data_IF_121487467440
#
_entry.id   IF_121487467440
#
_cell.length_a   1.000
_cell.length_b   1.000
_cell.length_c   1.000
_cell.angle_alpha   90.00
_cell.angle_beta   90.00
_cell.angle_gamma   90.00
#
_symmetry.space_group_name_H-M   'P 1'
#
loop_
_entity.id
_entity.type
_entity.pdbx_description
1 polymer ?
#
# COMPACT_ATOMS: atom_id res chain seq x y z
N UNK A 1 17.86 17.57 -31.73
CA UNK A 1 16.74 17.20 -32.24
C UNK A 1 16.32 17.28 -30.59
N UNK A 2 14.69 17.22 -30.31
CA UNK A 2 13.80 16.91 -29.08
C UNK A 2 13.65 15.40 -29.44
N UNK A 3 13.92 14.64 -28.54
CA UNK A 3 13.94 12.85 -28.69
C UNK A 3 12.07 13.24 -28.91
N UNK A 4 11.66 12.36 -29.79
CA UNK A 4 9.99 12.33 -29.81
C UNK A 4 9.77 11.75 -28.54
N UNK A 5 9.10 11.79 -27.75
CA UNK A 5 8.21 11.48 -26.57
C UNK A 5 7.93 10.22 -26.66
N UNK A 6 8.02 9.11 -26.52
CA UNK A 6 7.99 7.70 -26.81
C UNK A 6 6.15 7.63 -25.43
N UNK A 7 6.53 7.78 -24.23
CA UNK A 7 5.54 7.72 -23.66
C UNK A 7 4.42 9.30 -23.73
N UNK A 8 3.58 9.08 -23.05
CA UNK A 8 2.49 10.58 -22.00
C UNK A 8 3.35 10.39 -20.58
N UNK A 9 3.38 8.96 -20.17
CA UNK A 9 3.11 8.53 -18.54
C UNK A 9 4.08 7.67 -18.52
N UNK A 10 4.92 7.94 -17.68
CA UNK A 10 5.91 6.55 -16.78
C UNK A 10 5.58 6.53 -15.79
N UNK A 11 4.92 5.00 -15.13
CA UNK A 11 4.95 5.05 -13.62
C UNK A 11 5.66 4.11 -13.26
N UNK A 12 6.68 4.38 -12.58
CA UNK A 12 7.27 3.67 -11.86
C UNK A 12 7.04 2.57 -10.67
N UNK A 13 7.24 1.62 -10.67
CA UNK A 13 6.22 0.35 -9.60
C UNK A 13 5.68 -0.05 -10.36
N UNK A 14 5.13 -1.32 -9.88
CA UNK A 14 3.86 -2.29 -9.93
C UNK A 14 2.87 -2.81 -9.20
N UNK A 15 3.21 -1.76 -7.86
CA UNK A 15 2.21 -2.15 -6.94
C UNK A 15 0.52 -1.20 -7.36
N UNK A 16 -0.13 -1.52 -5.78
CA UNK A 16 -1.35 -0.86 -6.06
C UNK A 16 -1.45 0.37 -6.52
N UNK A 17 -0.29 1.67 -5.66
CA UNK A 17 -0.79 3.24 -5.96
C UNK A 17 -0.23 3.18 -7.72
N UNK A 18 0.82 2.50 -8.24
CA UNK A 18 1.42 2.24 -9.67
C UNK A 18 0.41 1.78 -10.47
N UNK A 19 -0.32 1.08 -10.45
CA UNK A 19 -1.59 0.20 -11.43
C UNK A 19 -2.21 0.97 -11.45
N UNK A 20 -3.09 1.45 -10.46
CA UNK A 20 -4.11 2.90 -10.31
C UNK A 20 -3.62 3.96 -11.01
N UNK A 21 -2.64 4.41 -10.86
CA UNK A 21 -2.09 5.52 -11.69
C UNK A 21 -2.15 5.36 -13.06
N UNK A 22 -1.42 3.96 -13.51
CA UNK A 22 -1.64 3.59 -14.92
C UNK A 22 -2.72 3.61 -15.46
N UNK A 23 -3.63 2.84 -14.82
CA UNK A 23 -5.56 2.52 -15.88
C UNK A 23 -5.86 4.11 -15.26
N UNK A 24 -6.04 4.75 -14.43
CA UNK A 24 -6.38 5.96 -14.43
C UNK A 24 -5.55 7.29 -15.42
N UNK A 25 -4.28 7.22 -15.55
CA UNK A 25 -3.58 7.50 -16.88
C UNK A 25 -4.20 7.47 -18.67
N UNK A 26 -4.16 5.83 -18.51
CA UNK A 26 -4.98 4.86 -19.60
C UNK A 26 -6.14 5.66 -20.34
N UNK A 27 -6.99 5.89 -19.10
CA UNK A 27 -8.29 6.23 -19.73
C UNK A 27 -8.94 7.19 -20.17
N UNK A 28 -7.35 8.17 -19.46
CA UNK A 28 -7.51 10.09 -20.46
C UNK A 28 -6.85 9.80 -21.64
N UNK A 29 -6.91 8.63 -22.23
CA UNK A 29 -5.73 8.24 -23.46
C UNK A 29 -4.57 8.77 -23.72
N UNK A 30 -3.80 8.84 -22.48
CA UNK A 30 -2.45 8.50 -22.50
C UNK A 30 -1.75 6.92 -22.69
N UNK A 31 -0.62 7.56 -23.74
CA UNK A 31 0.29 6.17 -23.56
C UNK A 31 1.22 6.01 -22.47
N UNK A 32 1.22 5.06 -21.72
CA UNK A 32 1.55 4.57 -20.18
C UNK A 32 2.68 3.52 -20.74
N UNK A 33 3.98 3.54 -20.08
CA UNK A 33 4.50 2.46 -19.12
C UNK A 33 4.75 2.23 -17.99
N UNK A 34 4.89 1.16 -17.68
CA UNK A 34 5.20 0.77 -16.32
C UNK A 34 6.22 0.25 -16.38
N UNK A 35 7.08 0.73 -15.41
CA UNK A 35 8.80 0.02 -14.99
C UNK A 35 8.30 -0.36 -13.84
N UNK A 36 8.57 -2.04 -13.63
CA UNK A 36 8.45 -2.95 -12.71
C UNK A 36 10.24 -3.37 -11.89
N UNK A 37 10.81 -2.72 -11.02
CA UNK A 37 12.00 -3.48 -10.96
C UNK A 37 12.29 -4.93 -10.36
N UNK A 38 10.74 -5.41 -9.86
CA UNK A 38 10.91 -6.88 -9.45
C UNK A 38 10.80 -7.93 -10.85
N UNK A 39 11.06 -9.13 -10.80
CA UNK A 39 10.21 -10.07 -11.70
C UNK A 39 8.76 -9.67 -11.66
N UNK A 40 8.62 -10.47 -12.54
CA UNK A 40 7.09 -11.00 -13.00
C UNK A 40 6.34 -11.45 -11.85
N UNK A 41 7.19 -12.30 -11.07
CA UNK A 41 6.77 -13.34 -10.25
C UNK A 41 6.55 -12.62 -8.84
N UNK A 42 7.61 -12.11 -9.05
CA UNK A 42 7.85 -10.92 -7.99
C UNK A 42 7.25 -9.65 -7.55
N UNK A 43 6.26 -9.79 -8.83
CA UNK A 43 5.56 -7.94 -8.89
C UNK A 43 4.64 -7.57 -7.79
N UNK A 44 4.41 -6.08 -7.68
CA UNK A 44 3.53 -5.76 -6.84
C UNK A 44 3.72 -4.84 -5.28
N UNK A 45 4.93 -5.20 -5.23
CA UNK A 45 5.50 -5.10 -4.33
C UNK A 45 4.86 -4.56 -2.58
N UNK A 46 5.37 -4.07 -1.98
CA UNK A 46 4.67 -3.95 -0.50
C UNK A 46 3.16 -4.32 -0.59
N UNK A 47 2.47 -3.96 -1.59
CA UNK A 47 0.57 -4.77 -1.68
C UNK A 47 0.46 -5.87 -2.00
N UNK A 48 1.36 -6.63 -2.32
CA UNK A 48 1.45 -8.06 -2.52
C UNK A 48 1.37 -8.76 -1.06
N UNK A 49 2.09 -8.45 -0.55
CA UNK A 49 1.74 -9.10 0.80
C UNK A 49 1.00 -8.32 2.26
N UNK A 50 0.07 -7.40 1.54
CA UNK A 50 -1.18 -7.09 2.64
C UNK A 50 -2.05 -8.09 2.69
N UNK A 51 -3.01 -7.35 4.02
CA UNK A 51 -4.29 -8.73 3.61
C UNK A 51 -5.10 -7.92 2.96
N UNK A 52 -5.20 -6.88 1.95
CA UNK A 52 -6.00 -6.26 1.01
C UNK A 52 -7.46 -5.68 1.62
N UNK A 53 -6.92 -5.44 2.65
CA UNK A 53 -8.23 -4.66 3.82
C UNK A 53 -8.10 -3.20 3.15
N UNK A 54 -9.41 -2.49 3.07
CA UNK A 54 -10.16 -1.13 2.66
C UNK A 54 -10.63 -0.66 4.01
N UNK A 55 -10.25 0.58 4.00
CA UNK A 55 -10.74 1.54 5.24
C UNK A 55 -11.68 2.63 4.29
N UNK A 56 -12.67 2.68 3.80
CA UNK A 56 -13.49 3.93 2.98
C UNK A 56 -14.68 4.35 3.68
N UNK A 57 -15.25 5.47 3.85
CA UNK A 57 -16.49 6.45 3.73
C UNK A 57 -17.60 5.41 3.21
N UNK A 58 -18.44 4.74 4.28
CA UNK A 58 -19.80 3.86 4.11
C UNK A 58 -21.00 3.97 5.06
N UNK A 59 -22.27 3.71 4.50
CA UNK A 59 -23.67 3.93 5.36
C UNK A 59 -23.83 2.88 5.89
N UNK A 60 -22.89 1.71 6.02
CA UNK A 60 -22.87 0.49 6.58
C UNK A 60 -23.32 -0.76 5.58
N UNK A 61 -23.72 -1.84 6.24
CA UNK A 61 -23.69 -3.04 5.48
C UNK A 61 -25.11 -2.81 4.16
N UNK A 62 -25.78 -2.50 4.32
CA UNK A 62 -26.71 -2.16 2.73
C UNK A 62 -26.21 -2.04 1.58
N UNK A 63 -25.60 -0.12 2.19
CA UNK A 63 -25.00 0.27 1.84
C UNK A 63 -23.50 -0.26 0.40
N UNK A 64 -22.80 -1.23 1.48
CA UNK A 64 -21.77 -1.83 0.76
C UNK A 64 -22.56 -2.93 0.00
N UNK A 65 -23.88 -3.65 0.25
CA UNK A 65 -24.00 -4.54 -0.50
C UNK A 65 -24.66 -3.96 -1.79
N UNK A 66 -25.05 -2.91 -2.16
CA UNK A 66 -25.16 -2.42 -3.28
C UNK A 66 -24.31 -1.71 -4.00
N UNK A 67 -23.30 -1.35 -3.32
CA UNK A 67 -22.27 -0.73 -4.27
C UNK A 67 -21.26 -1.79 -4.39
N UNK A 68 -20.42 -2.36 -3.20
CA UNK A 68 -19.07 -2.74 -3.48
C UNK A 68 -19.35 -4.31 -3.24
N UNK A 69 -20.05 -5.22 -2.54
CA UNK A 69 -20.26 -6.26 -1.94
C UNK A 69 -21.90 -7.19 -2.84
N UNK A 70 -21.45 -6.81 -3.82
CA UNK A 70 -22.49 -7.44 -4.74
C UNK A 70 -22.60 -8.99 -5.04
N UNK A 71 -21.98 -9.72 -4.80
CA UNK A 71 -21.80 -10.98 -4.63
C UNK A 71 -22.13 -11.77 -3.34
N UNK A 72 -22.36 -11.02 -1.96
CA UNK A 72 -23.36 -11.24 -0.80
C UNK A 72 -24.41 -11.90 -0.96
N UNK A 73 -24.92 -12.63 -0.66
CA UNK A 73 -26.08 -13.23 -0.85
C UNK A 73 -26.75 -12.54 0.68
N UNK A 74 -28.26 -12.52 0.77
CA UNK A 74 -29.29 -12.30 1.42
C UNK A 74 -28.67 -13.68 2.67
N UNK A 75 -28.71 -14.73 2.97
CA UNK A 75 -28.65 -15.73 3.91
C UNK A 75 -26.89 -15.09 4.22
N UNK A 76 -26.36 -15.06 3.77
CA UNK A 76 -25.12 -13.70 4.46
C UNK A 76 -24.75 -12.96 5.28
N UNK A 77 -25.72 -12.08 4.40
CA UNK A 77 -26.03 -10.84 4.98
C UNK A 77 -26.94 -11.00 6.29
N UNK A 78 -28.06 -11.78 6.53
CA UNK A 78 -28.15 -11.34 7.64
C UNK A 78 -27.68 -11.79 9.09
N UNK A 79 -26.20 -12.50 8.34
CA UNK A 79 -25.41 -13.28 9.80
C UNK A 79 -24.00 -12.02 10.38
N UNK A 80 -24.43 -10.58 9.42
CA UNK A 80 -23.63 -10.18 9.27
C UNK A 80 -23.74 -8.51 9.67
N UNK A 81 -23.29 -7.90 10.51
CA UNK A 81 -23.48 -6.32 11.03
C UNK A 81 -22.31 -5.28 11.05
N UNK A 82 -22.62 -4.67 10.13
CA UNK A 82 -21.31 -3.78 9.77
C UNK A 82 -21.85 -2.19 10.38
N UNK A 83 -21.65 -1.45 11.09
CA UNK A 83 -22.04 -0.14 10.87
C UNK A 83 -21.53 0.87 9.82
N UNK A 84 -22.05 1.87 9.79
CA UNK A 84 -21.61 3.03 9.08
C UNK A 84 -20.41 3.64 9.49
N UNK A 85 -19.38 4.03 9.07
CA UNK A 85 -17.93 5.14 8.76
C UNK A 85 -18.32 6.13 8.03
N UNK A 86 -18.39 6.83 8.80
CA UNK A 86 -18.89 8.59 8.30
C UNK A 86 -17.47 9.30 8.10
N UNK A 87 -17.25 10.60 7.32
CA UNK A 87 -16.36 10.90 7.07
C UNK A 87 -15.62 11.37 8.51
N UNK A 88 -15.97 11.99 9.52
CA UNK A 88 -15.85 12.81 10.56
C UNK A 88 -15.12 11.56 11.43
N UNK A 89 -16.08 10.54 11.41
CA UNK A 89 -15.33 9.20 12.69
C UNK A 89 -13.78 8.84 12.43
N UNK A 90 -13.79 8.91 10.99
CA UNK A 90 -12.36 8.54 9.49
C UNK A 90 -11.11 9.61 10.56
N UNK A 91 -11.92 10.80 9.90
CA UNK A 91 -10.79 12.03 10.30
C UNK A 91 -10.32 11.43 11.39
N UNK A 92 -11.64 11.77 12.81
CA UNK A 92 -11.40 11.37 14.28
C UNK A 92 -10.09 10.29 14.31
N UNK A 93 -10.57 8.92 14.18
CA UNK A 93 -9.35 8.13 14.13
C UNK A 93 -8.15 7.74 13.19
N UNK A 94 -8.20 8.53 12.33
CA UNK A 94 -6.75 9.04 11.38
C UNK A 94 -6.02 9.75 12.57
N UNK A 95 -6.33 11.30 12.82
CA UNK A 95 -5.48 12.23 13.51
C UNK A 95 -5.32 11.42 15.11
N UNK A 96 -6.24 10.43 15.74
CA UNK A 96 -5.64 10.05 16.69
C UNK A 96 -4.87 9.46 17.12
N UNK A 97 -5.07 8.12 15.64
CA UNK A 97 -3.41 7.64 15.60
C UNK A 97 -1.90 8.15 15.06
N UNK A 98 -2.23 9.05 14.49
CA UNK A 98 -1.08 9.96 13.85
C UNK A 98 -1.36 11.01 14.92
N UNK A 99 -1.40 11.19 16.14
CA UNK A 99 -1.24 12.39 16.88
C UNK A 99 -1.24 13.66 16.42
N UNK A 100 -2.41 13.96 15.75
CA UNK A 100 -2.32 14.74 14.68
C UNK A 100 -1.47 15.33 14.05
N UNK A 101 -0.27 14.49 13.82
CA UNK A 101 0.65 14.78 12.56
C UNK A 101 0.34 14.59 11.00
N UNK A 102 -1.00 14.17 11.21
CA UNK A 102 -1.05 14.55 9.66
C UNK A 102 -2.29 15.75 8.85
N UNK A 103 -1.52 16.08 7.89
CA UNK A 103 -1.83 16.61 7.21
C UNK A 103 -3.39 17.20 7.29
N UNK A 104 -4.02 17.89 7.50
CA UNK A 104 -5.80 17.86 7.57
C UNK A 104 -6.09 17.80 5.52
N UNK A 105 -5.59 19.06 5.13
CA UNK A 105 -5.98 18.83 3.89
C UNK A 105 -5.93 17.77 3.13
N UNK A 106 -4.60 17.01 3.06
CA UNK A 106 -4.78 15.58 2.39
C UNK A 106 -5.28 14.65 3.48
N UNK A 107 -5.87 14.34 4.26
CA UNK A 107 -6.45 13.54 4.84
C UNK A 107 -7.58 13.36 4.49
N UNK A 108 -8.61 14.92 4.65
CA UNK A 108 -9.64 15.25 4.20
C UNK A 108 -9.66 15.01 2.57
N UNK A 109 -9.00 14.79 1.72
CA UNK A 109 -8.81 14.35 0.11
C UNK A 109 -8.78 13.03 -0.01
N UNK A 110 -8.32 12.81 1.12
CA UNK A 110 -8.02 11.06 0.89
C UNK A 110 -9.47 10.49 1.30
N UNK A 111 -9.79 10.65 2.15
CA UNK A 111 -11.51 10.73 3.16
C UNK A 111 -12.55 10.65 2.23
N UNK A 112 -12.41 12.19 1.56
CA UNK A 112 -13.45 12.47 0.85
C UNK A 112 -13.65 11.71 -0.83
N UNK A 113 -12.38 11.29 -0.96
CA UNK A 113 -12.72 10.34 -2.24
C UNK A 113 -12.43 9.09 -1.98
N UNK A 114 -12.22 8.16 -0.42
CA UNK A 114 -12.73 7.10 -0.82
C UNK A 114 -12.94 6.23 -1.13
N UNK A 115 -14.53 6.62 -1.18
CA UNK A 115 -15.29 5.49 -1.63
C UNK A 115 -15.41 5.47 -3.16
N UNK A 116 -15.43 6.77 -3.63
CA UNK A 116 -15.72 6.50 -4.82
C UNK A 116 -14.09 5.92 -5.53
N UNK A 117 -12.64 5.87 -4.68
CA UNK A 117 -12.00 5.40 -5.36
C UNK A 117 -12.09 3.36 -5.38
N UNK A 118 -12.87 2.93 -4.11
CA UNK A 118 -13.01 1.62 -3.86
C UNK A 118 -14.32 1.21 -4.85
N UNK A 119 -14.91 2.54 -5.46
CA UNK A 119 -15.83 1.65 -6.98
C UNK A 119 -15.01 1.72 -7.90
N UNK A 120 -14.38 3.01 -8.01
CA UNK A 120 -13.40 3.21 -9.79
C UNK A 120 -12.24 1.20 -9.27
N UNK A 121 -12.40 0.79 -7.95
CA UNK A 121 -11.13 -0.41 -8.30
C UNK A 121 -12.28 -1.42 -8.51
N UNK A 122 -13.53 -1.58 -8.06
CA UNK A 122 -14.84 -2.68 -8.28
C UNK A 122 -14.88 -2.68 -10.08
N UNK A 123 -14.67 -1.09 -10.74
CA UNK A 123 -14.98 -1.46 -11.90
C UNK A 123 -13.84 -1.90 -12.95
N UNK A 124 -12.74 -1.18 -12.05
CA UNK A 124 -11.64 -2.31 -12.81
C UNK A 124 -11.46 -3.75 -13.21
N UNK A 125 -12.21 -3.91 -11.93
CA UNK A 125 -12.51 -5.99 -11.90
C UNK A 125 -12.01 -6.47 -10.84
N UNK A 126 -11.38 -5.48 -9.77
CA UNK A 126 -11.29 -5.66 -8.06
C UNK A 126 -12.82 -6.46 -7.76
N UNK A 127 -12.38 -7.24 -7.21
CA UNK A 127 -13.51 -8.19 -6.20
C UNK A 127 -13.21 -7.85 -4.84
N UNK A 128 -14.45 -7.48 -4.11
CA UNK A 128 -14.19 -7.46 -2.77
C UNK A 128 -14.94 -8.23 -1.82
N UNK A 129 -14.64 -9.05 -0.46
CA UNK A 129 -15.40 -9.59 0.12
C UNK A 129 -15.34 -8.52 1.63
N UNK A 130 -15.82 -8.97 2.15
CA UNK A 130 -16.40 -9.10 3.99
C UNK A 130 -14.83 -9.40 4.84
N UNK A 131 -14.06 -8.87 5.18
CA UNK A 131 -12.55 -8.83 6.00
C UNK A 131 -12.87 -9.57 7.85
N UNK A 132 -13.51 -10.78 7.21
CA UNK A 132 -14.18 -11.89 8.69
C UNK A 132 -12.77 -11.55 9.49
N UNK A 133 -11.66 -11.99 9.34
CA UNK A 133 -10.66 -12.90 10.05
C UNK A 133 -9.97 -12.26 10.74
N UNK A 134 -10.19 -10.68 10.77
CA UNK A 134 -9.35 -9.50 11.06
C UNK A 134 -10.25 -8.60 11.87
N UNK A 135 -11.50 -8.42 11.21
CA UNK A 135 -11.86 -7.16 11.51
C UNK A 135 -13.89 -7.58 11.90
N UNK A 136 -13.90 -8.73 12.77
CA UNK A 136 -14.48 -9.63 13.06
C UNK A 136 -14.94 -10.36 14.35
N UNK A 137 -16.20 -10.14 15.18
CA UNK A 137 -15.97 -11.19 16.09
C UNK A 137 -17.40 -11.63 16.22
N UNK A 138 -17.90 -12.85 16.57
CA UNK A 138 -19.29 -13.50 16.42
C UNK A 138 -20.08 -13.47 17.40
N UNK A 139 -20.98 -13.20 17.81
CA UNK A 139 -21.86 -12.61 18.93
C UNK A 139 -23.49 -13.44 18.43
N UNK A 140 -23.65 -14.57 19.44
CA UNK A 140 -25.17 -15.23 18.68
C UNK A 140 -25.40 -15.68 17.49
N UNK A 141 -24.22 -16.28 16.75
CA UNK A 141 -24.29 -16.57 15.10
C UNK A 141 -23.73 -15.16 13.75
N UNK A 142 -24.01 -13.90 14.65
CA UNK A 142 -24.22 -12.86 13.96
C UNK A 142 -22.35 -12.08 13.86
N UNK A 143 -21.62 -11.89 12.75
CA UNK A 143 -20.79 -11.31 12.99
C UNK A 143 -20.68 -9.30 13.20
N UNK A 144 -19.93 -8.69 14.21
CA UNK A 144 -19.72 -7.76 14.07
C UNK A 144 -18.69 -7.39 14.04
N UNK A 145 -18.34 -6.30 13.13
CA UNK A 145 -17.62 -5.90 12.35
C UNK A 145 -16.85 -4.48 12.76
N UNK A 146 -15.64 -4.19 12.97
CA UNK A 146 -15.21 -3.44 14.20
C UNK A 146 -14.01 -2.29 13.21
N UNK A 147 -13.53 -1.41 13.89
CA UNK A 147 -12.20 -0.64 13.40
C UNK A 147 -12.36 -0.02 12.00
N UNK A 148 -13.65 -0.35 11.04
CA UNK A 148 -13.69 0.36 9.81
C UNK A 148 -12.78 -0.10 8.61
N UNK A 149 -12.27 -1.13 8.74
CA UNK A 149 -11.30 -1.91 7.56
C UNK A 149 -12.34 -3.22 7.67
N UNK A 150 -13.27 -3.10 7.08
CA UNK A 150 -14.69 -3.93 7.02
C UNK A 150 -14.75 -4.61 5.80
N UNK A 151 -13.87 -4.56 4.75
CA UNK A 151 -13.85 -5.23 3.75
C UNK A 151 -12.32 -5.61 2.85
N UNK A 152 -12.28 -6.60 2.45
CA UNK A 152 -10.70 -6.97 1.60
C UNK A 152 -11.23 -7.48 0.15
N UNK A 153 -9.59 -7.61 -0.27
CA UNK A 153 -9.88 -7.72 -1.63
C UNK A 153 -9.74 -9.20 -2.04
N UNK A 154 -10.76 -9.82 -2.70
CA UNK A 154 -10.35 -11.22 -3.13
C UNK A 154 -9.31 -11.69 -3.28
N UNK A 155 -8.59 -13.17 -2.31
CA UNK A 155 -6.97 -13.60 -2.17
C UNK A 155 -6.11 -12.06 -1.48
N UNK A 156 -6.80 -11.22 -0.99
CA UNK A 156 -5.49 -10.34 -0.27
C UNK A 156 -5.02 -9.53 -1.37
N UNK A 157 -3.86 -9.38 -0.36
CA UNK A 157 -3.03 -8.42 -1.35
C UNK A 157 -2.13 -8.84 -2.71
N UNK A 158 -2.77 -9.97 -2.55
CA UNK A 158 -1.59 -10.91 -3.98
C UNK A 158 -3.00 -10.52 -5.09
N UNK A 159 -4.32 -11.00 -4.87
CA UNK A 159 -5.38 -11.14 -5.75
C UNK A 159 -5.84 -9.84 -5.54
N UNK A 160 -5.61 -8.32 -4.89
CA UNK A 160 -5.42 -7.32 -5.13
C UNK A 160 -4.89 -6.89 -6.86
N UNK A 161 -3.16 -7.20 -6.39
CA UNK A 161 -2.09 -6.76 -7.47
C UNK A 161 -2.73 -7.72 -8.95
N UNK A 162 -3.26 -8.78 -8.69
CA UNK A 162 -3.50 -9.44 -9.96
C UNK A 162 -4.82 -9.02 -10.66
N UNK A 163 -6.06 -9.04 -9.85
CA UNK A 163 -6.77 -8.09 -10.74
C UNK A 163 -6.46 -7.18 -11.35
N UNK A 164 -5.75 -5.65 -10.55
CA UNK A 164 -5.14 -4.83 -11.56
C UNK A 164 -4.04 -5.20 -12.51
N UNK A 165 -3.02 -5.83 -12.15
CA UNK A 165 -2.32 -6.38 -13.41
C UNK A 165 -2.77 -6.78 -14.43
N UNK A 166 -3.93 -7.07 -14.59
CA UNK A 166 -5.50 -7.92 -15.53
C UNK A 166 -6.08 -7.15 -15.85
N UNK A 167 -6.00 -6.10 -15.35
CA UNK A 167 -7.04 -4.92 -16.04
C UNK A 167 -5.74 -4.28 -16.92
N UNK A 168 -4.76 -4.03 -16.74
CA UNK A 168 -3.81 -2.98 -17.30
C UNK A 168 -3.15 -3.81 -18.44
N UNK A 169 -2.89 -5.11 -18.70
CA UNK A 169 -2.88 -6.43 -19.70
C UNK A 169 -4.25 -5.62 -20.52
N UNK A 170 -5.33 -6.03 -20.01
CA UNK A 170 -6.74 -5.86 -21.04
C UNK A 170 -6.69 -4.24 -21.62
N UNK A 171 -6.23 -3.42 -20.74
CA UNK A 171 -6.32 -1.99 -21.35
C UNK A 171 -4.73 -1.65 -22.46
N UNK A 172 -4.53 -2.64 -22.76
CA UNK A 172 -2.88 -2.79 -23.38
C UNK A 172 -1.78 -1.43 -22.30
N UNK A 173 -1.77 -1.79 -21.43
CA UNK A 173 -0.82 -0.89 -20.95
C UNK A 173 0.48 -2.02 -20.59
N UNK A 174 1.51 -1.29 -21.26
CA UNK A 174 2.74 -1.70 -21.39
C UNK A 174 3.86 -1.78 -20.32
N UNK A 175 3.98 -3.17 -19.55
CA UNK A 175 4.73 -3.34 -18.04
C UNK A 175 6.03 -3.69 -18.36
N UNK A 176 7.15 -3.50 -18.54
CA UNK A 176 8.59 -3.72 -17.98
C UNK A 176 9.57 -4.46 -16.81
N UNK A 177 9.03 -5.25 -16.69
CA UNK A 177 10.14 -6.34 -15.71
C UNK A 177 10.95 -6.39 -15.60
N UNK A 178 11.80 -6.73 -14.30
CA UNK A 178 13.29 -6.27 -14.04
C UNK A 178 13.99 -5.02 -14.51
N UNK A 179 13.34 -4.34 -14.39
CA UNK A 179 13.74 -2.46 -14.92
C UNK A 179 13.66 -1.82 -14.09
N UNK A 180 14.53 -1.00 -13.28
CA UNK A 180 14.20 -0.26 -12.12
C UNK A 180 15.00 0.67 -12.47
N UNK A 181 14.36 2.05 -11.56
CA UNK A 181 14.63 3.36 -11.75
C UNK A 181 16.02 3.78 -10.96
N UNK A 182 16.76 4.37 -11.89
CA UNK A 182 17.77 4.88 -11.27
C UNK A 182 18.03 6.76 -11.47
N UNK A 183 17.81 7.34 -12.01
CA UNK A 183 17.51 8.60 -12.08
C UNK A 183 15.96 9.21 -12.75
N UNK A 184 15.73 10.40 -12.28
CA UNK A 184 14.82 11.45 -13.50
C UNK A 184 15.51 12.20 -14.06
N UNK A 185 15.32 11.89 -15.35
CA UNK A 185 15.89 13.29 -16.58
C UNK A 185 15.31 14.40 -16.20
N UNK A 186 15.94 15.72 -16.43
CA UNK A 186 15.50 16.83 -16.37
C UNK A 186 15.78 17.73 -17.28
N UNK A 187 15.10 18.72 -17.91
CA UNK A 187 15.19 19.69 -19.48
C UNK A 187 16.21 20.47 -18.13
N UNK A 188 16.55 21.61 -19.33
CA UNK A 188 17.02 23.05 -18.54
C UNK A 188 16.47 23.77 -17.47
N UNK A 189 15.44 23.72 -17.79
CA UNK A 189 14.73 24.62 -17.06
C UNK A 189 14.18 23.88 -16.06
N UNK A 190 14.38 23.17 -15.40
CA UNK A 190 14.53 21.75 -14.34
C UNK A 190 13.33 20.81 -14.68
N UNK A 191 12.25 21.09 -15.69
CA UNK A 191 11.51 19.98 -15.92
C UNK A 191 11.64 18.46 -16.00
N UNK A 192 10.60 17.59 -15.29
CA UNK A 192 11.35 16.22 -15.81
C UNK A 192 10.73 15.55 -17.39
N UNK A 193 11.56 15.42 -17.90
CA UNK A 193 11.49 15.05 -18.99
C UNK A 193 11.52 13.09 -19.43
N UNK A 194 11.66 12.75 -18.25
CA UNK A 194 11.44 11.04 -18.34
C UNK A 194 12.81 10.15 -17.23
N UNK A 195 12.84 9.24 -17.56
CA UNK A 195 14.15 8.46 -16.44
C UNK A 195 14.93 7.99 -17.13
N UNK A 196 16.03 7.40 -16.50
CA UNK A 196 17.08 6.57 -16.62
C UNK A 196 16.66 5.29 -16.05
N UNK A 197 16.34 4.43 -16.51
CA UNK A 197 16.18 3.14 -16.14
C UNK A 197 17.66 1.87 -16.18
N UNK A 198 17.28 1.37 -15.31
CA UNK A 198 18.19 -0.36 -15.60
C UNK A 198 17.33 -1.50 -15.75
N UNK A 199 17.37 -2.07 -16.78
CA UNK A 199 16.99 -3.25 -17.38
C UNK A 199 17.73 -4.61 -17.55
N UNK A 200 17.77 -5.41 -18.19
CA UNK A 200 17.96 -6.92 -18.58
C UNK A 200 19.40 -6.43 -19.66
N UNK A 201 18.78 -5.39 -20.07
CA UNK A 201 20.05 -5.21 -21.50
C UNK A 201 21.00 -3.57 -21.10
N UNK A 202 20.99 -3.44 -19.87
CA UNK A 202 21.75 -1.98 -19.40
C UNK A 202 21.00 -0.88 -18.93
N UNK A 203 21.42 0.31 -19.12
CA UNK A 203 21.08 1.60 -18.65
C UNK A 203 20.26 2.30 -20.07
N UNK A 204 18.87 2.34 -19.98
CA UNK A 204 18.27 3.13 -21.24
C UNK A 204 17.45 4.35 -20.37
N UNK A 205 17.59 5.50 -21.80
CA UNK A 205 16.82 6.77 -21.38
C UNK A 205 15.55 6.48 -21.58
N UNK A 206 14.79 6.38 -21.22
CA UNK A 206 13.08 6.65 -21.47
C UNK A 206 12.53 7.80 -21.28
N UNK A 207 12.09 8.85 -22.23
CA UNK A 207 11.40 9.82 -22.47
C UNK A 207 9.85 9.97 -22.40
N UNK A 208 9.45 10.59 -21.17
CA UNK A 208 7.81 11.07 -21.37
C UNK A 208 7.72 12.16 -21.08
N UNK A 209 6.01 12.54 -20.46
CA UNK A 209 5.71 13.72 -20.66
C UNK A 209 5.59 14.34 -19.12
N UNK A 210 5.42 13.20 -18.67
CA UNK A 210 5.21 12.82 -16.80
C UNK A 210 5.28 11.46 -16.45
N UNK A 211 6.29 11.75 -14.95
CA UNK A 211 6.90 10.38 -14.58
C UNK A 211 5.71 10.36 -13.00
N UNK A 212 5.43 9.35 -12.75
CA UNK A 212 4.68 9.02 -11.76
C UNK A 212 5.81 7.89 -10.83
N UNK A 213 5.70 8.48 -9.83
CA UNK A 213 6.67 7.72 -8.70
C UNK A 213 5.52 7.12 -7.72
N UNK A 214 5.90 5.32 -7.58
CA UNK A 214 4.62 4.96 -6.99
C UNK A 214 5.57 3.42 -6.71
N UNK A 215 6.87 3.56 -6.80
CA UNK A 215 7.78 2.52 -6.47
C UNK A 215 7.58 2.60 -4.63
N UNK A 216 6.69 2.80 -4.25
CA UNK A 216 6.87 2.33 -2.58
C UNK A 216 7.85 3.32 -1.89
N UNK A 217 8.09 2.60 -0.52
CA UNK A 217 9.18 2.87 0.08
C UNK A 217 10.84 2.59 0.07
N UNK A 218 11.00 2.54 1.45
CA UNK A 218 12.35 2.13 1.90
C UNK A 218 12.38 1.11 2.88
N UNK A 219 11.77 0.59 3.41
CA UNK A 219 11.36 -0.29 4.16
C UNK A 219 12.82 -1.80 4.00
N UNK A 220 12.89 -2.22 2.91
CA UNK A 220 14.17 -2.97 2.47
C UNK A 220 15.54 -2.13 2.60
N UNK A 221 15.72 -1.62 2.61
CA UNK A 221 17.25 -0.90 2.70
C UNK A 221 17.51 0.05 4.38
N UNK A 222 18.82 -1.29 4.83
CA UNK A 222 18.92 -1.14 6.10
C UNK A 222 19.69 0.11 6.27
N UNK A 223 20.26 0.70 5.23
CA UNK A 223 20.98 2.69 6.00
C UNK A 223 19.61 3.41 5.90
N UNK A 224 18.94 2.90 5.15
CA UNK A 224 17.84 3.91 4.98
C UNK A 224 16.99 4.33 6.43
N UNK A 225 16.58 3.02 6.44
CA UNK A 225 15.92 2.68 8.38
C UNK A 225 16.67 3.44 9.12
N UNK A 226 18.39 2.79 9.38
CA UNK A 226 18.87 3.40 10.53
C UNK A 226 19.04 4.60 10.39
N UNK A 227 19.17 5.43 8.87
CA UNK A 227 19.39 6.95 9.14
C UNK A 227 17.60 7.87 9.49
N UNK A 228 16.90 7.17 9.25
CA UNK A 228 15.52 7.79 9.71
C UNK A 228 14.48 7.56 10.91
N UNK A 229 14.61 5.79 10.94
CA UNK A 229 13.90 5.63 12.40
C UNK A 229 14.70 5.26 13.25
N UNK A 230 16.61 5.69 13.22
CA UNK A 230 17.60 5.42 14.15
C UNK A 230 18.46 4.12 14.17
N UNK A 231 19.01 4.17 15.06
CA UNK A 231 20.55 2.57 15.14
C UNK A 231 18.69 0.77 15.32
N UNK A 232 19.32 0.37 15.30
CA UNK A 232 18.88 -1.03 15.52
C UNK A 232 17.63 -1.20 14.71
N UNK A 233 17.05 -0.31 13.39
CA UNK A 233 15.87 -0.72 12.87
C UNK A 233 16.73 -1.42 11.53
N UNK A 234 17.85 -1.68 11.31
CA UNK A 234 18.47 -2.27 10.01
C UNK A 234 18.68 -3.69 10.39
N UNK A 235 18.42 -4.44 11.61
CA UNK A 235 17.78 -5.57 12.24
C UNK A 235 16.85 -6.13 11.82
N UNK A 236 15.58 -5.12 11.58
CA UNK A 236 14.06 -5.11 11.62
C UNK A 236 13.95 -6.31 10.75
N UNK A 237 13.67 -7.33 10.50
CA UNK A 237 12.96 -8.30 9.30
C UNK A 237 12.05 -7.81 8.24
N UNK A 238 11.55 -7.79 7.07
CA UNK A 238 10.90 -7.32 6.16
C UNK A 238 9.71 -7.78 6.02
N UNK A 239 8.54 -7.62 6.28
CA UNK A 239 7.66 -8.96 6.14
C UNK A 239 7.04 -8.44 4.51
N UNK A 240 7.12 -7.38 3.83
CA UNK A 240 7.40 -7.10 2.55
C UNK A 240 8.39 -7.55 1.42
N UNK A 241 8.08 -7.05 0.31
CA UNK A 241 9.21 -6.81 -0.77
C UNK A 241 10.09 -6.75 -0.52
N UNK A 242 11.34 -7.62 -0.41
CA UNK A 242 12.96 -6.79 -0.65
C UNK A 242 13.14 -5.96 -1.88
N UNK A 243 12.54 -5.62 -3.03
CA UNK A 243 12.82 -4.11 -3.96
C UNK A 243 12.33 -2.88 -3.43
N UNK A 244 11.85 -2.60 -1.93
CA UNK A 244 11.37 -1.27 -1.55
C UNK A 244 12.65 -0.93 -1.22
N UNK A 245 13.19 -0.27 -1.98
CA UNK A 245 14.57 0.02 -1.53
C UNK A 245 15.02 1.89 -1.57
N UNK A 246 14.04 2.29 -1.80
CA UNK A 246 13.62 3.99 -1.16
C UNK A 246 14.17 4.54 -2.93
N UNK A 247 14.45 4.16 -4.08
CA UNK A 247 14.83 4.57 -5.25
C UNK A 247 14.20 5.71 -5.82
N UNK A 248 12.85 5.79 -5.72
CA UNK A 248 11.95 6.96 -5.97
C UNK A 248 12.44 7.84 -4.97
N UNK A 249 12.30 7.64 -3.80
CA UNK A 249 12.54 8.80 -2.97
C UNK A 249 14.03 9.62 -3.20
N UNK A 250 15.15 8.89 -3.24
CA UNK A 250 16.26 9.31 -3.78
C UNK A 250 15.92 9.76 -5.13
N UNK A 251 15.54 9.20 -5.99
CA UNK A 251 15.83 10.04 -7.45
C UNK A 251 15.22 11.36 -7.27
N UNK A 252 14.01 11.44 -6.82
CA UNK A 252 13.37 13.30 -6.32
C UNK A 252 13.96 13.82 -5.74
N UNK A 253 14.35 13.59 -4.74
CA UNK A 253 15.59 14.03 -3.71
C UNK A 253 16.77 14.65 -4.47
N UNK A 254 17.47 14.19 -5.45
CA UNK A 254 18.07 14.16 -5.75
C UNK A 254 18.33 15.42 -7.31
N UNK A 255 16.94 15.98 -7.58
CA UNK A 255 16.51 16.84 -8.81
C UNK A 255 16.28 18.06 -7.49
N UNK A 256 15.91 17.70 -6.17
CA UNK A 256 15.85 19.19 -6.08
C UNK A 256 14.65 18.93 -5.11
N UNK A 257 13.64 17.84 -5.30
CA UNK A 257 12.49 17.94 -4.27
C UNK A 257 12.47 17.79 -2.80
N UNK A 258 11.75 18.36 -1.92
CA UNK A 258 11.52 18.82 -1.05
C UNK A 258 11.20 17.34 0.10
N UNK A 259 11.82 17.23 1.17
CA UNK A 259 11.70 16.25 1.76
C UNK A 259 10.36 16.25 2.81
N UNK A 260 9.46 15.88 2.60
CA UNK A 260 7.80 16.37 3.63
C UNK A 260 7.40 15.34 4.37
N UNK A 261 6.46 15.45 5.41
CA UNK A 261 6.10 14.14 6.12
C UNK A 261 7.25 13.55 7.05
N UNK A 262 6.73 12.53 8.13
CA UNK A 262 7.28 12.10 8.74
C UNK A 262 8.09 10.94 8.49
N UNK A 263 9.28 11.11 9.02
CA UNK A 263 10.41 10.14 7.97
C UNK A 263 10.88 9.21 9.25
N UNK A 264 9.99 9.37 10.21
CA UNK A 264 11.01 8.74 11.27
C UNK A 264 10.24 8.10 12.13
N UNK A 265 8.71 7.33 11.29
CA UNK A 265 8.14 6.96 11.86
C UNK A 265 7.25 5.82 11.09
N UNK A 266 7.72 4.19 11.25
CA UNK A 266 7.06 3.11 10.27
C UNK A 266 5.83 2.03 10.71
N UNK A 267 5.16 1.80 10.07
CA UNK A 267 4.07 0.23 10.22
C UNK A 267 5.49 -0.55 10.82
N UNK A 268 5.20 -1.13 12.02
CA UNK A 268 5.71 -1.88 12.31
C UNK A 268 5.12 -3.57 12.92
N UNK A 269 5.16 -4.44 13.03
CA UNK A 269 4.73 -5.59 14.09
C UNK A 269 5.46 -6.25 14.02
N UNK A 270 5.06 -6.97 15.66
CA UNK A 270 5.86 -8.40 16.00
C UNK A 270 6.19 -9.15 15.04
N UNK A 271 7.07 -9.59 14.54
CA UNK A 271 7.74 -11.18 13.73
C UNK A 271 7.92 -11.81 14.13
N UNK A 272 7.88 -13.37 13.86
CA UNK A 272 8.53 -14.76 14.59
C UNK A 272 10.44 -14.21 13.99
N UNK A 273 11.14 -14.73 14.94
CA UNK A 273 12.31 -14.70 14.22
C UNK A 273 12.98 -15.80 13.68
N UNK A 274 11.83 -16.38 13.24
CA UNK A 274 12.68 -18.02 12.31
C UNK A 274 11.50 -17.63 10.78
N UNK A 275 10.66 -16.26 11.03
CA UNK A 275 10.20 -15.86 9.23
C UNK A 275 11.77 -15.84 8.61
N UNK A 276 10.83 -15.05 7.44
CA UNK A 276 11.86 -15.49 6.01
C UNK A 276 12.54 -13.63 6.40
N UNK A 277 13.68 -13.01 5.63
CA UNK A 277 14.30 -12.34 6.13
C UNK A 277 13.43 -10.98 5.46
N UNK A 278 12.62 -11.83 4.35
CA UNK A 278 11.59 -10.59 3.56
C UNK A 278 10.33 -11.41 3.13
N UNK A 279 9.15 -10.92 3.04
CA UNK A 279 7.72 -11.07 2.62
C UNK A 279 8.32 -12.84 1.80
N UNK A 280 7.61 -13.22 1.88
CA UNK A 280 7.54 -14.69 1.12
C UNK A 280 6.02 -14.98 1.33
N UNK A 281 5.36 -15.71 -0.25
CA UNK A 281 4.35 -15.35 -0.70
C UNK A 281 3.63 -16.41 -0.02
N UNK A 282 4.37 -17.62 0.60
CA UNK A 282 3.78 -19.34 0.89
C UNK A 282 3.30 -18.70 2.30
N UNK A 283 4.36 -17.75 2.77
CA UNK A 283 3.76 -17.71 4.50
C UNK A 283 3.15 -16.22 4.21
N UNK A 284 2.89 -15.39 3.43
CA UNK A 284 2.42 -13.68 3.66
C UNK A 284 2.54 -13.88 5.20
N UNK A 285 1.58 -13.19 6.24
CA UNK A 285 1.58 -12.78 7.33
C UNK A 285 1.14 -14.06 8.45
N UNK A 286 1.37 -14.87 8.64
CA UNK A 286 0.82 -15.86 9.19
C UNK A 286 2.44 -15.96 10.09
N UNK A 287 3.37 -15.33 10.27
CA UNK A 287 4.31 -14.94 11.23
C UNK A 287 3.80 -13.69 12.00
N UNK A 288 3.03 -13.29 11.94
CA UNK A 288 2.66 -12.23 12.58
C UNK A 288 2.09 -12.24 14.26
N UNK A 289 2.62 -11.63 15.22
CA UNK A 289 2.05 -11.76 16.65
C UNK A 289 0.68 -11.09 17.20
N UNK A 290 -0.25 -11.54 16.40
CA UNK A 290 -1.42 -10.66 16.95
C UNK A 290 -2.22 -10.24 18.10
N UNK A 291 -1.64 -11.83 18.81
CA UNK A 291 -1.94 -12.15 20.30
C UNK A 291 -1.42 -11.58 21.44
N UNK A 292 -0.91 -10.73 20.83
CA UNK A 292 0.58 -9.98 22.15
C UNK A 292 -0.68 -9.71 23.43
N UNK A 293 -1.86 -8.68 22.66
CA UNK A 293 -2.52 -8.13 23.52
C UNK A 293 -3.24 -9.10 24.82
N UNK A 294 -3.19 -10.66 24.67
CA UNK A 294 -3.27 -11.62 26.04
C UNK A 294 -2.36 -11.64 26.06
N UNK A 295 -1.19 -11.78 26.25
CA UNK A 295 0.46 -12.05 27.33
C UNK A 295 0.50 -10.28 27.54
N UNK A 296 2.22 -10.83 27.78
CA UNK A 296 3.25 -9.41 28.05
C UNK A 296 4.15 -9.50 27.22
N UNK A 297 4.67 -8.53 26.48
CA UNK A 297 6.07 -8.28 25.74
C UNK A 297 7.14 -7.81 27.03
N UNK A 298 7.98 -8.13 26.74
CA UNK A 298 9.37 -8.47 27.52
C UNK A 298 10.48 -8.35 26.12
N UNK A 299 11.32 -7.23 26.94
CA UNK A 299 12.61 -7.22 25.93
C UNK A 299 13.92 -8.33 26.28
N UNK A 300 14.71 -8.68 25.68
CA UNK A 300 16.00 -9.73 26.20
C UNK A 300 16.39 -9.53 27.59
N UNK A 301 16.12 -8.81 28.21
CA UNK A 301 16.51 -8.76 29.69
C UNK A 301 15.30 -9.32 30.55
N UNK A 302 14.34 -9.23 29.90
CA UNK A 302 13.01 -9.68 30.65
C UNK A 302 12.21 -8.64 31.49
N UNK A 303 12.45 -7.47 30.94
CA UNK A 303 11.63 -6.02 31.63
C UNK A 303 10.74 -6.14 30.47
N UNK A 304 9.46 -5.32 30.84
CA UNK A 304 8.39 -5.05 30.24
C UNK A 304 8.38 -3.64 30.12
N UNK A 305 8.18 -3.51 28.31
CA UNK A 305 8.49 -2.23 27.70
C UNK A 305 7.16 -1.25 27.09
N UNK A 306 6.42 -1.69 26.98
CA UNK A 306 5.02 -1.36 25.90
C UNK A 306 4.07 -2.03 26.96
N UNK A 307 2.93 -1.79 26.88
CA UNK A 307 1.57 -1.58 27.34
C UNK A 307 1.49 -2.06 25.57
N UNK A 308 0.97 -3.60 26.41
CA UNK A 308 0.25 -4.68 25.12
C UNK A 308 -1.75 -4.11 25.12
N UNK A 309 -2.43 -3.80 25.99
CA UNK A 309 -3.72 -2.66 26.25
C UNK A 309 -3.98 -1.51 25.77
N UNK A 310 -3.02 -0.42 25.74
CA UNK A 310 -3.04 0.44 24.98
C UNK A 310 -3.69 0.95 23.68
N UNK A 311 -4.59 1.73 24.05
CA UNK A 311 -5.10 2.01 22.51
C UNK A 311 -5.44 0.64 21.58
N UNK A 312 -6.01 1.25 20.16
CA UNK A 312 -5.98 0.15 19.38
C UNK A 312 -4.73 -0.78 19.02
N UNK A 313 -5.30 -2.04 18.94
CA UNK A 313 -4.00 -3.57 18.90
C UNK A 313 -3.19 -2.79 17.70
N UNK A 314 -3.35 -2.28 16.42
CA UNK A 314 -2.46 -2.17 15.41
C UNK A 314 -1.95 -0.52 15.85
N UNK A 315 -2.30 0.20 16.68
CA UNK A 315 -1.32 0.96 16.74
C UNK A 315 -0.62 0.89 17.53
N UNK A 316 -0.20 0.28 18.50
CA UNK A 316 0.79 -0.44 19.90
C UNK A 316 2.34 -0.45 18.59
N UNK A 317 1.76 -1.10 17.73
CA UNK A 317 3.01 -1.68 16.94
C UNK A 317 3.97 -0.40 16.46
N UNK A 318 3.05 0.85 15.95
CA UNK A 318 3.69 2.10 15.16
C UNK A 318 4.25 2.86 16.25
N UNK A 319 4.10 2.44 17.71
CA UNK A 319 5.11 3.41 18.76
C UNK A 319 5.86 3.09 19.11
N UNK A 320 6.05 1.65 19.49
CA UNK A 320 7.37 1.20 20.02
C UNK A 320 8.33 0.53 19.02
#
# INVERSE_FOLDING_TARGET
MASATEYDVIVVGAGNAALCAALSAREQGARVLVLEKASEEERGGNSTFTAGGFRFVHDGLEDLRRDVLSDLSDAEARQIYIPPLPADLYLHDLMKVTESLSQEELAGLLIGRSRETVMWMKSKGVRFIPMFGRQSYKVNGIHHFYGGVNIEAVGGGWGLVDFLVKAAERAGIEIRYRTGLRKLLQEKNGAVSGVLAFGPDGYEEIHARAVVLACGGFEANPEMRTRYLGPGWELCRVRGTKHNTGDGIRAALDIGAQAYGGWSTCHAVQWDISAPPFGDRVVLDNFQKHSYPLGIVVNMAGERFVDEGADFRNYTYAKY
#
